data_IF_102303302378
#
_entry.id   IF_102303302378
#
_cell.length_a   1.000
_cell.length_b   1.000
_cell.length_c   1.000
_cell.angle_alpha   90.00
_cell.angle_beta   90.00
_cell.angle_gamma   90.00
#
_symmetry.space_group_name_H-M   'P 1'
#
loop_
_entity.id
_entity.type
_entity.pdbx_description
1 polymer ?
#
# COMPACT_ATOMS: atom_id res chain seq x y z
N UNK A 1 0.29 -4.98 -62.47
CA UNK A 1 0.84 -5.75 -61.60
C UNK A 1 0.71 -4.13 -60.07
N UNK A 2 -0.37 -4.15 -59.31
CA UNK A 2 -0.49 -3.38 -58.37
C UNK A 2 -0.08 -3.95 -56.84
N UNK A 3 1.02 -2.44 -56.97
CA UNK A 3 1.91 -3.18 -55.99
C UNK A 3 0.63 -2.60 -54.27
N UNK A 4 0.37 -3.55 -53.70
CA UNK A 4 0.08 -3.36 -52.04
C UNK A 4 1.13 -2.74 -51.02
N UNK A 5 0.88 -1.93 -50.38
CA UNK A 5 1.20 -1.29 -49.47
C UNK A 5 2.15 -2.08 -48.46
N UNK A 6 3.04 -2.06 -47.76
CA UNK A 6 4.28 -3.54 -46.96
C UNK A 6 3.43 -2.80 -45.70
N UNK A 7 2.80 -3.63 -44.55
CA UNK A 7 2.39 -3.19 -43.41
C UNK A 7 3.05 -2.54 -42.35
N UNK A 8 3.20 -0.92 -42.02
CA UNK A 8 3.81 -0.48 -41.21
C UNK A 8 3.66 -1.74 -39.68
N UNK A 9 4.79 -2.43 -39.15
CA UNK A 9 4.82 -2.58 -37.60
C UNK A 9 4.56 -1.54 -37.45
N UNK A 10 3.52 -1.37 -36.45
CA UNK A 10 3.68 -0.25 -34.88
C UNK A 10 4.57 -0.89 -34.31
N UNK A 11 5.64 -0.29 -33.77
CA UNK A 11 6.44 -0.78 -32.78
C UNK A 11 5.67 -0.66 -31.37
N UNK A 12 5.45 -1.99 -30.53
CA UNK A 12 4.89 -1.65 -28.89
C UNK A 12 5.42 -0.52 -28.24
N UNK A 13 4.25 0.44 -27.89
CA UNK A 13 4.50 0.70 -26.65
C UNK A 13 5.39 0.88 -25.60
N UNK A 14 6.41 1.50 -25.71
CA UNK A 14 7.53 1.73 -24.89
C UNK A 14 6.86 1.85 -23.05
N UNK A 15 7.60 0.76 -22.16
CA UNK A 15 7.11 0.28 -21.27
C UNK A 15 7.44 2.11 -20.46
N UNK A 16 6.32 1.87 -19.43
CA UNK A 16 7.00 3.30 -18.67
C UNK A 16 8.19 3.32 -17.98
N UNK A 17 8.75 4.75 -17.91
CA UNK A 17 10.22 5.16 -17.83
C UNK A 17 10.07 5.00 -16.57
N UNK A 18 8.62 4.93 -15.63
CA UNK A 18 8.59 5.32 -13.65
C UNK A 18 7.98 3.90 -13.47
N UNK A 19 8.74 2.75 -13.25
CA UNK A 19 8.69 1.92 -12.33
C UNK A 19 8.03 0.77 -13.05
N UNK A 20 8.25 -0.36 -13.64
CA UNK A 20 8.13 -1.44 -14.51
C UNK A 20 8.06 -2.55 -12.80
N UNK A 21 6.38 -3.21 -12.95
CA UNK A 21 6.71 -4.40 -12.17
C UNK A 21 6.95 -5.67 -13.06
N UNK A 22 8.18 -6.44 -12.18
CA UNK A 22 8.65 -7.32 -12.86
C UNK A 22 7.52 -8.73 -12.79
N UNK A 23 7.84 -9.73 -13.43
CA UNK A 23 7.37 -10.97 -13.55
C UNK A 23 7.03 -12.09 -13.34
N UNK A 24 6.62 -12.51 -12.38
CA UNK A 24 6.56 -14.24 -11.54
C UNK A 24 6.82 -15.17 -12.50
N UNK A 25 8.32 -15.71 -12.10
CA UNK A 25 7.69 -17.39 -12.53
C UNK A 25 6.50 -18.16 -12.46
N UNK A 26 5.65 -18.20 -12.94
CA UNK A 26 4.84 -19.59 -12.71
C UNK A 26 5.27 -21.02 -12.49
N UNK A 27 5.76 -21.47 -11.33
CA UNK A 27 5.74 -23.27 -11.60
C UNK A 27 4.31 -23.37 -11.33
N UNK A 28 4.22 -24.71 -12.07
CA UNK A 28 2.78 -25.70 -12.19
C UNK A 28 3.26 -26.31 -10.20
N UNK A 29 1.31 -26.44 -9.76
CA UNK A 29 1.80 -26.68 -8.37
C UNK A 29 2.53 -28.22 -8.02
N UNK A 30 2.28 -28.78 -8.94
CA UNK A 30 3.25 -30.10 -8.33
C UNK A 30 4.45 -29.60 -8.18
N UNK A 31 5.50 -29.05 -9.02
CA UNK A 31 6.76 -28.91 -9.28
C UNK A 31 6.95 -27.94 -7.75
N UNK A 32 5.92 -27.09 -7.39
CA UNK A 32 6.19 -26.01 -6.08
C UNK A 32 5.87 -27.12 -4.91
N UNK A 33 5.43 -28.04 -4.79
CA UNK A 33 4.64 -29.21 -3.98
C UNK A 33 5.98 -29.59 -3.56
N UNK A 34 6.77 -30.65 -4.93
CA UNK A 34 7.91 -31.10 -4.67
C UNK A 34 8.87 -30.27 -3.73
N UNK A 35 9.37 -29.26 -4.27
CA UNK A 35 10.28 -27.94 -3.93
C UNK A 35 9.88 -27.73 -2.31
N UNK A 36 8.98 -27.43 -1.77
CA UNK A 36 8.00 -26.78 -0.50
C UNK A 36 8.49 -28.53 0.40
N UNK A 37 8.83 -29.91 -0.18
CA UNK A 37 8.93 -31.32 0.39
C UNK A 37 10.22 -31.34 0.23
N UNK A 38 11.38 -31.23 -0.40
CA UNK A 38 12.25 -31.29 -0.25
C UNK A 38 13.11 -29.97 0.61
N UNK A 39 12.80 -28.52 0.67
CA UNK A 39 13.16 -27.84 1.53
C UNK A 39 12.68 -28.19 3.07
N UNK A 40 11.60 -28.38 3.47
CA UNK A 40 11.16 -29.07 4.97
C UNK A 40 10.92 -30.11 5.41
N UNK A 41 11.94 -30.76 4.78
CA UNK A 41 12.07 -32.27 5.15
C UNK A 41 11.21 -33.48 5.36
N UNK A 42 10.07 -33.50 4.49
CA UNK A 42 8.49 -33.58 4.61
C UNK A 42 8.16 -34.82 2.87
N UNK A 43 7.04 -34.83 2.95
CA UNK A 43 6.53 -35.73 1.58
C UNK A 43 5.64 -34.59 0.95
N UNK A 44 5.79 -34.83 -0.68
CA UNK A 44 4.58 -33.89 -1.65
C UNK A 44 3.46 -34.08 -0.79
N UNK A 45 3.08 -35.41 -0.32
CA UNK A 45 1.77 -35.78 -0.21
C UNK A 45 0.95 -34.97 0.90
N UNK A 46 2.19 -34.96 2.15
CA UNK A 46 2.03 -34.37 3.25
C UNK A 46 1.62 -32.60 3.15
N UNK A 47 2.42 -32.20 2.11
CA UNK A 47 2.55 -30.77 1.82
C UNK A 47 1.24 -30.15 1.20
N UNK A 48 0.71 -31.37 0.29
CA UNK A 48 -0.83 -31.83 -0.43
C UNK A 48 -2.03 -31.53 0.64
N UNK A 49 -1.76 -32.50 1.83
CA UNK A 49 -2.89 -32.58 2.46
C UNK A 49 -3.55 -31.17 3.22
N UNK A 50 -1.88 -30.64 4.26
CA UNK A 50 -1.51 -29.38 4.77
C UNK A 50 -2.64 -28.16 3.87
N UNK A 51 -1.75 -27.96 2.34
CA UNK A 51 -2.94 -27.30 1.63
C UNK A 51 -4.38 -26.91 1.53
N UNK A 52 -4.89 -28.16 1.17
CA UNK A 52 -5.81 -28.86 1.36
C UNK A 52 -6.90 -28.50 2.53
N UNK A 53 -6.12 -28.76 3.90
CA UNK A 53 -6.93 -28.00 5.03
C UNK A 53 -7.18 -26.60 5.22
N UNK A 54 -6.03 -26.05 4.24
CA UNK A 54 -6.39 -24.58 4.70
C UNK A 54 -7.25 -24.09 3.61
N UNK A 55 -7.40 -24.68 1.98
CA UNK A 55 -7.98 -23.93 0.91
C UNK A 55 -9.01 -24.66 1.23
N UNK A 56 -9.92 -25.30 1.97
CA UNK A 56 -11.10 -25.96 2.81
C UNK A 56 -11.60 -25.61 3.95
N UNK A 57 -10.79 -24.91 4.83
CA UNK A 57 -10.72 -24.49 5.81
C UNK A 57 -11.52 -23.22 5.89
N UNK A 58 -11.54 -22.39 7.28
CA UNK A 58 -12.34 -21.19 7.22
C UNK A 58 -11.65 -19.96 6.82
N UNK A 59 -10.29 -20.28 6.40
CA UNK A 59 -9.64 -18.59 5.98
C UNK A 59 -10.13 -18.83 4.16
N UNK A 60 -9.90 -19.97 3.51
CA UNK A 60 -10.01 -20.36 1.87
C UNK A 60 -9.22 -19.99 1.60
N UNK A 61 -8.20 -20.15 2.19
CA UNK A 61 -6.26 -20.18 1.11
C UNK A 61 -6.04 -20.72 -0.33
N UNK A 62 -5.82 -19.54 -1.43
CA UNK A 62 -5.90 -19.71 -2.14
C UNK A 62 -4.47 -20.42 -2.19
N UNK A 63 -3.75 -21.28 -3.52
CA UNK A 63 -2.48 -22.24 -3.59
C UNK A 63 -1.81 -20.54 -3.86
N UNK A 64 -1.73 -19.66 -4.76
CA UNK A 64 -1.18 -18.32 -4.47
C UNK A 64 -1.11 -17.80 -3.45
N UNK A 65 -1.85 -17.90 -2.06
CA UNK A 65 -1.83 -17.58 -0.80
C UNK A 65 -0.93 -18.46 -0.15
N UNK A 66 -1.11 -19.98 -0.64
CA UNK A 66 -0.08 -20.52 0.67
C UNK A 66 1.33 -20.29 -0.12
N UNK A 67 1.79 -19.58 -0.85
CA UNK A 67 3.04 -20.04 -1.25
C UNK A 67 3.43 -18.94 -1.24
N UNK A 68 3.13 -17.49 -1.39
CA UNK A 68 3.43 -16.05 -0.90
C UNK A 68 3.14 -16.03 0.59
N UNK A 69 2.20 -16.25 1.50
CA UNK A 69 2.79 -16.37 3.15
C UNK A 69 3.81 -17.36 3.39
N UNK A 70 3.95 -18.13 2.53
CA UNK A 70 5.02 -19.49 3.08
C UNK A 70 4.43 -19.69 4.42
N UNK A 71 2.58 -20.40 4.28
CA UNK A 71 2.07 -21.21 4.95
C UNK A 71 2.33 -22.63 5.58
N UNK A 72 3.38 -22.99 4.33
CA UNK A 72 4.39 -24.48 4.66
C UNK A 72 5.39 -24.13 5.42
N UNK A 73 5.74 -22.83 6.04
CA UNK A 73 6.90 -22.69 6.93
C UNK A 73 6.60 -22.78 8.38
N UNK A 74 6.66 -23.75 8.84
CA UNK A 74 6.16 -23.76 10.42
C UNK A 74 7.60 -22.83 11.27
N UNK A 75 8.54 -22.88 11.00
CA UNK A 75 9.30 -21.86 11.81
C UNK A 75 8.84 -20.32 11.68
N UNK A 76 8.47 -20.03 10.43
CA UNK A 76 7.85 -18.72 9.96
C UNK A 76 6.41 -18.09 11.36
N UNK A 77 5.52 -19.63 11.19
CA UNK A 77 4.39 -19.41 11.74
C UNK A 77 4.21 -20.15 12.89
N UNK A 78 5.57 -20.29 13.44
CA UNK A 78 5.12 -20.94 14.75
C UNK A 78 4.69 -20.33 15.60
N UNK A 79 3.78 -21.50 16.96
CA UNK A 79 2.86 -21.10 17.26
C UNK A 79 1.59 -20.67 17.00
N UNK A 80 0.83 -20.21 15.69
CA UNK A 80 -0.12 -19.94 15.00
C UNK A 80 -1.03 -21.61 14.59
N UNK A 81 -2.44 -21.02 14.94
CA UNK A 81 -3.08 -21.86 14.48
C UNK A 81 -3.61 -21.46 13.01
N UNK A 82 -2.92 -21.58 11.96
CA UNK A 82 -3.18 -21.48 10.52
C UNK A 82 -4.17 -21.69 10.17
N UNK A 83 -5.20 -22.42 10.39
CA UNK A 83 -6.95 -22.32 10.26
C UNK A 83 -6.98 -20.60 10.55
N UNK A 84 -6.27 -19.58 11.50
CA UNK A 84 -7.05 -18.52 11.06
C UNK A 84 -6.50 -17.45 10.24
N UNK A 85 -5.43 -18.22 9.03
CA UNK A 85 -5.31 -17.42 8.69
C UNK A 85 -6.40 -17.33 7.59
N UNK A 86 -6.49 -15.82 6.85
CA UNK A 86 -7.67 -15.90 5.69
C UNK A 86 -6.23 -15.30 4.55
N UNK A 87 -7.55 -16.14 3.50
CA UNK A 87 -6.74 -16.01 2.15
C UNK A 87 -7.08 -14.75 1.48
N UNK A 88 -6.70 -14.07 0.56
CA UNK A 88 -7.11 -13.11 -0.27
C UNK A 88 -8.28 -12.44 -0.46
N UNK A 89 -8.91 -13.86 -1.39
CA UNK A 89 -10.68 -13.56 -1.61
C UNK A 89 -11.57 -13.37 -0.36
N UNK A 90 -10.86 -14.28 0.89
CA UNK A 90 -11.40 -14.35 1.89
C UNK A 90 -11.68 -12.73 2.62
N UNK A 91 -10.68 -12.45 2.51
CA UNK A 91 -9.93 -10.78 2.94
C UNK A 91 -11.05 -9.80 2.58
N UNK A 92 -10.84 -9.99 1.01
CA UNK A 92 -12.18 -9.17 0.61
C UNK A 92 -13.51 -9.57 0.86
N UNK A 93 -14.24 -10.32 0.97
CA UNK A 93 -15.21 -10.52 1.36
C UNK A 93 -15.65 -10.23 2.94
N UNK A 94 -14.52 -10.02 3.49
CA UNK A 94 -14.97 -9.74 5.03
C UNK A 94 -14.71 -8.52 5.11
N UNK A 95 -13.94 -7.92 4.14
CA UNK A 95 -14.19 -5.94 4.73
C UNK A 95 -15.14 -5.57 3.56
N UNK A 96 -15.63 -6.24 2.39
CA UNK A 96 -17.07 -5.72 1.85
C UNK A 96 -18.09 -5.83 2.93
N UNK A 97 -18.35 -7.22 3.93
CA UNK A 97 -19.14 -7.11 5.08
C UNK A 97 -19.27 -6.39 5.87
N UNK A 98 -17.92 -6.04 6.38
CA UNK A 98 -17.69 -4.94 7.43
C UNK A 98 -17.90 -3.38 6.90
N UNK A 99 -17.48 -2.92 5.88
CA UNK A 99 -17.20 -1.83 5.59
C UNK A 99 -18.93 -1.44 4.35
N UNK A 100 -19.77 -1.99 4.90
CA UNK A 100 -20.86 -2.11 4.06
C UNK A 100 -21.45 -0.62 3.28
N UNK A 101 -20.80 0.51 4.14
CA UNK A 101 -21.35 1.57 3.49
C UNK A 101 -20.61 1.91 2.34
N UNK A 102 -20.92 1.24 0.68
CA UNK A 102 -20.39 1.38 -0.06
C UNK A 102 -20.24 2.29 -0.98
N UNK A 103 -21.21 3.65 -0.63
CA UNK A 103 -21.39 4.82 -0.81
C UNK A 103 -19.82 5.77 -0.25
N UNK A 104 -19.45 5.23 0.74
CA UNK A 104 -18.20 6.34 1.55
C UNK A 104 -16.74 5.73 0.33
N UNK A 105 -16.74 4.75 -0.36
CA UNK A 105 -15.80 4.00 -0.80
C UNK A 105 -15.02 5.22 -1.71
N UNK A 106 -15.84 6.07 -2.84
CA UNK A 106 -15.58 7.15 -3.10
C UNK A 106 -14.22 7.91 -2.50
N UNK A 107 -14.32 8.18 -1.05
CA UNK A 107 -13.76 9.30 -0.71
C UNK A 107 -12.87 8.56 0.21
N UNK A 108 -12.55 7.25 0.40
CA UNK A 108 -11.60 6.48 0.33
C UNK A 108 -10.38 6.30 -0.62
N UNK A 109 -11.10 6.01 -1.66
CA UNK A 109 -10.23 5.39 -2.74
C UNK A 109 -9.56 6.36 -3.80
N UNK A 110 -10.42 7.64 -3.79
CA UNK A 110 -9.97 9.09 -4.50
C UNK A 110 -8.96 9.80 -3.56
N UNK A 111 -7.60 9.59 -4.21
CA UNK A 111 -6.74 10.42 -3.21
C UNK A 111 -6.32 11.79 -2.41
N UNK A 112 -7.31 12.78 -3.36
CA UNK A 112 -7.66 14.31 -3.35
C UNK A 112 -8.82 13.90 -2.56
N UNK A 113 -9.96 13.54 -2.78
CA UNK A 113 -10.77 13.61 -1.75
C UNK A 113 -10.43 13.20 -0.31
N UNK A 114 -10.42 12.25 -0.38
CA UNK A 114 -9.42 11.66 1.04
C UNK A 114 -8.70 12.49 1.66
N UNK A 115 -7.33 13.40 0.64
CA UNK A 115 -6.54 14.27 1.53
C UNK A 115 -7.46 15.54 1.68
N UNK A 116 -8.24 15.92 1.18
CA UNK A 116 -9.42 17.04 1.25
C UNK A 116 -10.17 16.95 2.33
N UNK A 117 -10.57 15.68 2.29
CA UNK A 117 -11.78 15.36 3.68
C UNK A 117 -11.16 15.35 4.89
N UNK A 118 -10.26 14.23 4.87
CA UNK A 118 -9.18 13.92 6.37
C UNK A 118 -8.67 15.91 6.80
N UNK A 119 -7.86 16.40 5.74
CA UNK A 119 -7.63 17.96 6.42
C UNK A 119 -8.62 18.99 6.29
N UNK A 120 -9.82 19.08 6.32
CA UNK A 120 -11.11 19.95 6.44
C UNK A 120 -10.74 19.63 8.37
N UNK A 121 -11.13 18.23 8.77
CA UNK A 121 -11.15 18.13 10.03
C UNK A 121 -10.04 18.31 11.23
N UNK A 122 -8.42 18.85 10.35
CA UNK A 122 -7.03 19.28 11.03
C UNK A 122 -6.21 18.04 11.03
N UNK A 123 -6.58 16.64 10.51
CA UNK A 123 -5.88 15.86 10.48
C UNK A 123 -4.30 16.44 9.08
N UNK A 124 -3.63 15.62 10.13
CA UNK A 124 -2.28 16.23 8.89
C UNK A 124 -2.04 15.19 7.90
N UNK A 125 -1.87 15.42 6.79
CA UNK A 125 -2.04 14.99 5.36
C UNK A 125 -0.94 15.61 4.77
N UNK A 126 -0.57 15.16 3.53
CA UNK A 126 0.08 15.88 2.41
C UNK A 126 -0.65 16.17 1.71
N UNK A 127 -0.42 17.96 1.38
CA UNK A 127 -1.58 18.85 0.80
C UNK A 127 -1.02 18.53 -0.97
N UNK A 128 -2.11 17.73 -2.19
CA UNK A 128 -1.48 18.41 -3.31
C UNK A 128 -1.51 20.01 -3.70
N UNK A 129 -0.18 20.01 -4.01
CA UNK A 129 0.08 20.80 -5.20
C UNK A 129 0.31 21.58 -5.87
N UNK A 130 0.22 20.17 -6.99
CA UNK A 130 -0.51 20.21 -8.37
C UNK A 130 -1.46 18.83 -8.63
N UNK A 131 -2.27 18.85 -10.09
CA UNK A 131 -3.10 18.15 -10.27
C UNK A 131 -2.70 17.77 -12.20
N UNK A 132 -2.14 16.99 -12.50
CA UNK A 132 -2.30 16.71 -13.95
C UNK A 132 -3.96 16.31 -14.45
N UNK A 133 -4.73 17.15 -15.01
CA UNK A 133 -6.47 16.69 -15.30
C UNK A 133 -6.60 16.94 -16.77
N UNK A 134 -6.03 16.43 -17.96
CA UNK A 134 -6.54 17.15 -18.98
C UNK A 134 -7.55 17.36 -19.64
N UNK A 135 -8.97 16.69 -19.04
CA UNK A 135 -10.39 16.67 -18.89
C UNK A 135 -10.83 18.02 -17.99
N UNK A 136 -9.97 18.43 -17.43
CA UNK A 136 -10.56 19.85 -16.67
C UNK A 136 -10.82 21.18 -17.63
N UNK A 137 -11.80 21.70 -18.32
CA UNK A 137 -12.02 22.74 -18.77
C UNK A 137 -11.83 24.12 -18.13
N UNK A 138 -11.97 24.35 -16.83
CA UNK A 138 -12.22 25.33 -16.15
C UNK A 138 -10.41 25.59 -15.64
N UNK A 139 -9.77 26.96 -15.46
CA UNK A 139 -8.75 26.72 -14.80
C UNK A 139 -8.87 26.81 -13.27
N UNK A 140 -8.01 26.53 -13.05
CA UNK A 140 -7.83 26.29 -11.09
C UNK A 140 -6.04 26.54 -10.82
N UNK A 141 -6.04 27.10 -9.72
CA UNK A 141 -4.64 26.55 -8.85
C UNK A 141 -3.74 25.80 -9.37
N UNK A 142 -4.60 24.69 -9.17
CA UNK A 142 -4.42 22.92 -8.62
C UNK A 142 -4.30 22.02 -10.22
N UNK A 143 -4.78 22.99 -11.28
CA UNK A 143 -4.78 22.10 -12.32
C UNK A 143 -3.87 21.91 -13.46
N UNK A 144 -3.33 21.03 -13.88
CA UNK A 144 -2.26 21.40 -15.21
C UNK A 144 -3.25 20.55 -15.98
N UNK A 145 -3.28 21.43 -17.62
CA UNK A 145 -4.22 20.78 -18.14
C UNK A 145 -3.80 20.23 -19.44
N UNK A 146 -2.52 20.62 -19.66
CA UNK A 146 -1.71 20.41 -21.07
C UNK A 146 -0.36 20.59 -20.31
N UNK A 147 0.45 19.75 -21.74
CA UNK A 147 1.76 19.46 -21.91
C UNK A 147 2.39 20.61 -21.28
N UNK A 148 2.22 22.30 -21.48
CA UNK A 148 2.93 23.57 -21.31
C UNK A 148 2.51 23.87 -19.97
N UNK A 149 1.37 23.18 -19.31
CA UNK A 149 1.05 23.98 -17.82
C UNK A 149 2.31 22.59 -16.84
N UNK A 150 2.20 21.60 -17.53
CA UNK A 150 3.25 20.46 -16.74
C UNK A 150 4.68 21.17 -16.59
N UNK A 151 5.02 21.65 -17.94
CA UNK A 151 6.49 22.20 -18.49
C UNK A 151 6.74 23.29 -16.95
N UNK A 152 5.95 23.97 -17.52
CA UNK A 152 6.08 25.04 -16.63
C UNK A 152 6.38 25.02 -15.14
N UNK A 153 5.03 24.18 -14.70
CA UNK A 153 5.11 23.70 -13.25
C UNK A 153 6.30 23.03 -12.59
N UNK A 154 7.12 21.70 -13.61
CA UNK A 154 7.84 21.02 -13.74
C UNK A 154 9.43 22.45 -13.52
N UNK A 155 9.60 23.28 -13.72
CA UNK A 155 10.61 23.89 -14.44
C UNK A 155 10.34 24.94 -13.46
N UNK A 156 9.62 24.89 -12.33
CA UNK A 156 9.31 26.13 -11.44
C UNK A 156 10.29 25.52 -10.02
N UNK A 157 10.98 26.45 -9.43
CA UNK A 157 12.10 25.82 -7.74
C UNK A 157 11.44 25.98 -7.09
N UNK A 158 10.43 26.72 -6.95
CA UNK A 158 9.82 26.68 -5.95
C UNK A 158 9.16 25.48 -5.10
N UNK A 159 8.63 24.86 -6.22
CA UNK A 159 7.87 23.86 -5.77
C UNK A 159 8.72 22.46 -5.46
N UNK A 160 9.97 22.88 -5.29
CA UNK A 160 10.90 21.51 -4.92
C UNK A 160 11.43 21.65 -3.44
N UNK A 161 11.74 20.46 -2.65
CA UNK A 161 11.20 18.68 -3.17
C UNK A 161 9.77 18.45 -3.50
N UNK A 162 9.64 17.41 -4.44
CA UNK A 162 8.77 17.39 -5.20
C UNK A 162 8.56 15.73 -5.55
N UNK A 163 7.04 15.15 -4.87
CA UNK A 163 6.27 13.76 -5.16
C UNK A 163 5.81 14.23 -6.51
N UNK A 164 5.87 12.64 -7.31
CA UNK A 164 4.86 12.66 -7.88
C UNK A 164 4.34 11.03 -8.08
N UNK A 165 2.99 10.94 -7.87
CA UNK A 165 2.34 9.62 -8.35
C UNK A 165 0.90 9.66 -8.93
N UNK A 166 0.46 8.85 -9.85
CA UNK A 166 -0.61 8.63 -10.63
C UNK A 166 -2.17 9.63 -9.44
N UNK A 167 -3.13 9.49 -9.54
CA UNK A 167 -4.15 10.00 -9.05
C UNK A 167 -4.93 9.19 -8.35
N UNK A 168 -4.78 7.76 -10.02
CA UNK A 168 -5.84 6.49 -9.70
C UNK A 168 -4.61 5.45 -9.73
N UNK A 169 -4.47 4.61 -9.13
CA UNK A 169 -3.61 3.04 -9.00
C UNK A 169 -3.63 2.97 -7.68
N UNK A 170 -2.81 1.33 -7.80
CA UNK A 170 -2.01 1.12 -6.96
C UNK A 170 -0.29 0.53 -6.49
N UNK A 171 0.17 0.16 -6.01
CA UNK A 171 1.39 -0.16 -5.83
C UNK A 171 1.92 0.66 -5.94
N UNK A 172 1.96 1.93 -5.30
CA UNK A 172 3.12 3.34 -5.78
C UNK A 172 3.89 2.84 -7.69
N UNK A 173 3.16 2.24 -8.13
CA UNK A 173 3.30 2.08 -9.55
C UNK A 173 3.08 3.57 -10.14
N UNK A 174 4.71 4.12 -10.98
CA UNK A 174 4.18 5.64 -11.28
C UNK A 174 5.00 6.50 -10.71
N UNK A 175 5.04 6.59 -9.31
CA UNK A 175 5.50 7.32 -8.47
C UNK A 175 7.33 7.62 -8.72
N UNK A 176 7.28 9.05 -8.55
CA UNK A 176 8.93 9.87 -8.39
C UNK A 176 9.53 10.40 -7.63
N UNK A 177 10.01 11.00 -6.94
CA UNK A 177 10.93 11.67 -5.90
C UNK A 177 11.61 12.61 -6.89
N UNK A 178 11.29 14.46 -6.61
CA UNK A 178 11.91 14.56 -7.83
C UNK A 178 12.80 16.08 -6.85
N UNK A 179 14.02 16.27 -6.74
CA UNK A 179 14.98 17.04 -6.19
C UNK A 179 14.87 18.43 -6.49
N UNK A 180 15.13 18.75 -8.29
CA UNK A 180 15.01 20.07 -8.81
C UNK A 180 15.12 20.03 -10.06
N UNK A 181 14.75 20.76 -10.69
CA UNK A 181 15.15 20.87 -11.84
C UNK A 181 16.52 20.99 -12.56
N UNK A 182 16.99 20.60 -13.92
CA UNK A 182 18.41 21.14 -13.98
C UNK A 182 17.92 21.94 -16.01
N UNK A 183 17.85 23.05 -16.00
CA UNK A 183 17.07 23.39 -17.05
C UNK A 183 18.22 23.97 -18.17
N UNK A 184 19.39 23.54 -17.83
CA UNK A 184 20.47 23.60 -18.86
C UNK A 184 20.24 22.34 -19.50
N UNK A 185 20.24 21.28 -18.96
CA UNK A 185 20.07 19.79 -19.89
C UNK A 185 18.35 19.31 -19.91
N UNK A 186 17.28 20.27 -19.79
CA UNK A 186 15.88 19.72 -19.76
C UNK A 186 15.74 18.91 -19.09
N UNK A 187 16.62 18.38 -18.22
CA UNK A 187 16.04 16.92 -17.23
C UNK A 187 15.80 17.20 -15.71
N UNK A 188 14.91 16.91 -14.84
CA UNK A 188 14.97 16.85 -13.49
C UNK A 188 15.72 15.85 -12.62
N UNK A 189 16.43 15.78 -11.84
CA UNK A 189 17.08 15.55 -10.69
C UNK A 189 16.45 14.76 -9.70
N UNK A 190 16.26 13.34 -9.51
CA UNK A 190 15.47 12.40 -8.58
C UNK A 190 16.40 12.39 -7.48
N UNK A 191 15.43 12.17 -6.61
CA UNK A 191 16.20 11.69 -4.87
C UNK A 191 16.02 10.63 -4.96
N UNK A 192 17.37 10.08 -4.29
CA UNK A 192 17.59 8.55 -4.70
C UNK A 192 18.40 8.47 -5.66
N UNK A 193 19.06 9.59 -6.64
CA UNK A 193 20.05 9.74 -7.20
C UNK A 193 19.24 9.37 -9.11
N UNK A 194 20.19 9.92 -9.93
CA UNK A 194 19.91 9.66 -11.22
C UNK A 194 19.02 10.94 -11.73
N UNK A 195 18.48 11.02 -12.81
CA UNK A 195 17.96 12.02 -13.99
C UNK A 195 16.89 11.43 -14.45
N UNK A 196 16.17 12.16 -14.95
CA UNK A 196 15.08 11.68 -15.63
C UNK A 196 15.02 13.44 -17.28
N UNK A 197 15.00 12.64 -18.48
CA UNK A 197 14.45 13.84 -19.13
C UNK A 197 13.05 14.45 -19.35
N UNK A 198 12.92 15.81 -19.10
CA UNK A 198 11.96 16.24 -18.98
C UNK A 198 10.93 16.21 -19.71
N UNK A 199 11.20 15.90 -21.47
CA UNK A 199 9.95 15.88 -22.25
C UNK A 199 10.03 14.20 -22.08
N UNK A 200 10.92 12.77 -21.84
CA UNK A 200 10.16 11.66 -21.66
C UNK A 200 9.14 11.74 -20.38
N UNK A 201 9.56 12.23 -19.64
CA UNK A 201 8.79 12.35 -18.52
C UNK A 201 7.26 13.40 -18.46
N UNK A 202 7.59 14.10 -19.00
CA UNK A 202 6.11 14.35 -19.80
C UNK A 202 5.22 13.39 -20.34
N UNK A 203 6.05 12.96 -21.43
CA UNK A 203 5.25 11.74 -22.23
C UNK A 203 4.77 10.56 -21.60
N UNK A 204 5.77 10.61 -20.99
CA UNK A 204 4.93 9.44 -19.59
C UNK A 204 3.92 9.52 -18.82
N UNK A 205 3.58 11.29 -18.22
CA UNK A 205 2.47 11.21 -17.43
C UNK A 205 1.23 11.29 -18.59
N UNK A 206 1.76 11.77 -19.92
CA UNK A 206 0.39 12.08 -21.11
C UNK A 206 0.04 11.00 -21.55
N UNK A 207 0.50 10.02 -21.59
CA UNK A 207 0.60 8.49 -22.22
C UNK A 207 -0.20 7.79 -21.09
N UNK A 208 0.42 7.91 -19.91
CA UNK A 208 -0.14 6.21 -19.26
C UNK A 208 -0.92 6.64 -18.39
N UNK A 209 -1.31 7.99 -17.72
CA UNK A 209 -1.93 8.86 -16.33
C UNK A 209 -3.06 9.81 -16.89
N UNK A 210 -3.63 9.21 -18.03
CA UNK A 210 -4.64 9.92 -18.24
C UNK A 210 -5.36 10.30 -17.54
N UNK A 211 -6.03 9.67 -16.70
CA UNK A 211 -6.99 9.52 -15.23
C UNK A 211 -6.28 10.55 -13.99
N UNK A 212 -5.29 11.17 -13.99
CA UNK A 212 -5.08 12.02 -13.64
C UNK A 212 -3.36 12.33 -13.14
N UNK A 213 -2.55 12.67 -13.01
CA UNK A 213 -0.92 12.63 -11.95
C UNK A 213 -1.04 13.78 -11.11
N UNK A 214 -1.03 13.37 -9.92
CA UNK A 214 -0.84 14.76 -8.64
C UNK A 214 0.51 14.95 -7.95
N UNK A 215 0.59 15.90 -7.99
CA UNK A 215 1.97 16.21 -7.23
C UNK A 215 1.83 16.77 -5.75
N UNK A 216 2.74 16.51 -5.11
CA UNK A 216 2.97 16.84 -3.59
C UNK A 216 4.57 17.15 -3.15
N UNK A 217 4.38 18.44 -1.95
CA UNK A 217 5.61 17.99 -1.47
C UNK A 217 6.36 17.02 -1.16
N UNK A 218 7.56 16.58 -0.92
CA UNK A 218 8.45 15.79 -0.92
C UNK A 218 8.67 15.54 0.36
N UNK A 219 8.03 14.27 1.39
CA UNK A 219 8.28 14.69 2.69
C UNK A 219 9.27 14.07 3.57
N UNK A 220 10.50 14.93 3.93
CA UNK A 220 11.36 14.13 4.95
C UNK A 220 10.84 13.43 5.89
N UNK A 221 11.09 12.18 6.07
CA UNK A 221 11.85 11.21 7.06
C UNK A 221 12.21 11.80 8.60
N UNK A 222 11.59 11.34 9.94
CA UNK A 222 11.74 12.00 10.96
C UNK A 222 13.49 11.23 11.22
N UNK A 223 14.32 12.11 12.08
CA UNK A 223 15.76 11.93 11.61
C UNK A 223 15.98 10.30 12.58
N UNK A 224 15.62 9.93 12.69
CA UNK A 224 15.99 8.31 13.65
C UNK A 224 15.41 7.22 12.18
N UNK A 225 14.64 7.40 11.66
CA UNK A 225 13.89 6.75 10.84
C UNK A 225 15.07 7.23 9.07
N UNK A 226 15.21 8.44 8.81
CA UNK A 226 16.44 8.67 7.97
C UNK A 226 17.55 7.61 8.61
N UNK A 227 18.02 7.92 9.71
CA UNK A 227 19.27 7.10 10.12
C UNK A 227 19.15 5.68 9.71
N UNK A 228 18.05 5.29 9.45
CA UNK A 228 17.78 3.92 9.93
C UNK A 228 18.15 3.18 8.23
N UNK A 229 17.06 4.10 7.40
CA UNK A 229 17.17 3.63 6.14
C UNK A 229 17.02 5.15 4.72
N UNK A 230 17.76 6.03 5.16
CA UNK A 230 17.90 7.15 4.23
C UNK A 230 17.06 8.34 4.25
N UNK A 231 16.79 9.17 3.13
CA UNK A 231 16.09 9.80 2.48
C UNK A 231 14.66 9.26 2.45
N UNK A 232 14.11 8.08 2.18
CA UNK A 232 13.18 7.78 2.08
C UNK A 232 11.66 7.53 3.39
N UNK A 233 10.51 7.60 2.83
CA UNK A 233 9.35 7.83 3.93
C UNK A 233 9.12 6.25 3.57
N UNK A 234 9.26 5.59 4.92
CA UNK A 234 8.80 4.24 5.22
C UNK A 234 7.57 4.51 5.72
N UNK A 235 6.21 3.67 5.53
CA UNK A 235 5.11 4.32 6.50
C UNK A 235 4.64 2.86 7.40
N UNK A 236 3.73 3.28 8.14
CA UNK A 236 2.91 2.20 9.30
C UNK A 236 2.34 1.65 8.10
N UNK A 237 1.41 0.62 8.30
CA UNK A 237 -0.08 -0.19 7.92
C UNK A 237 -0.52 0.07 9.42
N UNK A 238 -0.92 0.90 9.56
CA UNK A 238 -2.00 0.87 10.58
C UNK A 238 -3.34 0.60 10.64
N UNK A 239 -4.17 -0.85 11.04
CA UNK A 239 -5.70 -1.07 10.69
C UNK A 239 -6.26 -0.66 12.12
N UNK A 240 -7.18 -0.16 12.18
CA UNK A 240 -7.94 0.09 12.91
C UNK A 240 -9.63 -0.39 12.65
N UNK A 241 -10.18 -0.65 13.78
CA UNK A 241 -11.97 -1.03 13.74
C UNK A 241 -12.20 -0.12 14.56
N UNK A 242 -13.59 0.11 14.04
CA UNK A 242 -14.61 1.04 15.14
C UNK A 242 -15.94 0.52 15.41
N UNK A 243 -16.01 0.17 16.65
CA UNK A 243 -17.46 -0.35 17.56
C UNK A 243 -17.90 0.21 18.67
N UNK A 244 -19.10 0.33 18.28
CA UNK A 244 -20.57 1.61 18.73
C UNK A 244 -19.31 2.68 19.34
N UNK A 245 -18.93 3.51 17.46
CA UNK A 245 -18.76 4.24 18.16
C UNK A 245 -17.04 4.50 18.54
N UNK A 246 -16.49 3.67 18.98
CA UNK A 246 -15.00 3.55 19.60
C UNK A 246 -14.07 2.60 18.82
N UNK A 247 -13.59 3.91 18.24
CA UNK A 247 -11.76 3.36 17.38
C UNK A 247 -10.80 2.41 18.28
N UNK A 248 -10.58 1.95 17.68
CA UNK A 248 -9.26 0.73 18.45
C UNK A 248 -8.44 0.61 16.78
N UNK A 249 -6.87 0.61 17.80
CA UNK A 249 -6.55 -0.40 16.65
C UNK A 249 -6.20 -1.57 16.93
N UNK A 250 -6.37 -2.50 15.57
CA UNK A 250 -6.41 -3.68 15.55
C UNK A 250 -5.04 -4.57 14.99
N UNK A 251 -4.46 -4.10 14.39
CA UNK A 251 -2.81 -4.14 14.28
C UNK A 251 -1.96 -3.17 13.43
N UNK A 252 -1.04 -3.18 13.60
CA UNK A 252 0.30 -2.79 12.64
C UNK A 252 1.38 -3.25 12.40
N UNK A 253 1.72 -2.66 11.08
CA UNK A 253 3.25 -3.19 10.50
C UNK A 253 3.99 -2.17 9.94
N UNK A 254 5.27 -1.94 9.83
CA UNK A 254 5.62 -0.78 9.32
C UNK A 254 6.92 -1.23 8.12
N UNK A 255 6.27 -0.54 7.44
CA UNK A 255 7.52 -0.89 6.01
C UNK A 255 8.20 0.16 5.88
N UNK A 256 8.96 -0.88 5.93
CA UNK A 256 10.76 -0.02 5.70
C UNK A 256 10.93 -0.35 4.00
N UNK A 257 11.55 0.95 3.36
CA UNK A 257 12.17 1.09 1.98
C UNK A 257 13.53 0.05 2.20
N UNK A 258 13.67 -0.19 0.80
CA UNK A 258 15.27 -1.02 0.84
C UNK A 258 15.51 -0.94 -0.91
N UNK A 259 16.84 -0.79 -1.22
CA UNK A 259 17.75 -1.08 -2.42
C UNK A 259 17.39 0.26 -3.12
N UNK A 260 16.81 0.37 -4.10
CA UNK A 260 16.36 1.23 -5.17
C UNK A 260 15.04 1.84 -5.28
N UNK A 261 14.01 1.40 -4.61
CA UNK A 261 12.86 1.29 -3.93
C UNK A 261 12.79 2.96 -3.47
N UNK A 262 11.87 3.87 -4.02
CA UNK A 262 11.42 4.87 -3.70
C UNK A 262 10.20 5.06 -2.61
N UNK A 263 9.70 3.92 -3.15
CA UNK A 263 8.21 3.84 -2.23
C UNK A 263 8.21 2.57 -1.51
N UNK A 264 7.72 2.45 -0.20
CA UNK A 264 7.84 1.27 1.02
C UNK A 264 6.59 -0.24 0.72
N UNK A 265 6.37 0.15 -0.80
CA UNK A 265 5.63 -0.86 -1.18
C UNK A 265 6.13 -2.35 -0.70
N UNK A 266 5.57 -2.88 0.16
CA UNK A 266 6.49 -4.00 0.68
C UNK A 266 6.43 -5.75 -0.89
N UNK A 267 5.38 -5.54 -1.25
CA UNK A 267 5.44 -6.48 -2.41
C UNK A 267 6.37 -6.16 -3.50
N UNK A 268 7.08 -4.97 -3.38
CA UNK A 268 7.76 -5.02 -4.53
C UNK A 268 9.40 -5.76 -4.20
N UNK A 269 10.10 -6.40 -4.48
CA UNK A 269 11.57 -7.26 -4.35
C UNK A 269 12.36 -6.22 -3.49
N UNK A 270 12.41 -6.13 -2.57
CA UNK A 270 13.90 -5.08 -1.74
C UNK A 270 13.18 -4.84 -0.49
N UNK A 271 12.21 -4.04 -0.57
CA UNK A 271 11.38 -3.99 0.44
C UNK A 271 11.32 -4.96 1.82
N UNK A 272 11.31 -4.37 2.97
CA UNK A 272 11.21 -4.71 4.42
C UNK A 272 9.95 -4.45 5.03
N UNK A 273 9.11 -6.08 5.37
CA UNK A 273 8.25 -5.46 6.55
C UNK A 273 8.51 -5.97 7.74
N UNK A 274 8.20 -5.09 9.25
CA UNK A 274 8.87 -5.25 10.49
C UNK A 274 7.48 -5.32 10.81
N UNK A 275 6.87 -6.59 11.96
CA UNK A 275 6.20 -6.56 12.65
C UNK A 275 6.48 -5.51 14.32
N UNK A 276 5.75 -4.76 14.41
CA UNK A 276 5.91 -3.73 15.76
C UNK A 276 5.12 -4.05 16.98
N UNK A 277 5.49 -4.26 18.21
CA UNK A 277 4.37 -4.00 19.27
C UNK A 277 3.47 -2.84 19.24
N UNK A 278 2.32 -3.13 19.09
CA UNK A 278 1.20 -2.12 19.12
C UNK A 278 1.23 -1.05 20.03
N UNK A 279 1.89 -1.57 21.10
CA UNK A 279 2.05 -0.57 22.53
C UNK A 279 2.94 0.28 22.50
N UNK A 280 4.26 -0.52 22.05
CA UNK A 280 5.33 0.59 22.68
C UNK A 280 6.06 0.67 20.79
N UNK A 281 5.82 0.66 20.22
CA UNK A 281 6.12 0.19 18.42
C UNK A 281 7.49 -0.13 17.74
N UNK A 282 7.94 -0.66 19.14
CA UNK A 282 9.32 -1.47 18.52
C UNK A 282 9.03 -2.76 17.83
N UNK A 283 10.37 -2.69 17.24
CA UNK A 283 10.37 -3.61 16.06
C UNK A 283 10.42 -5.03 16.92
N UNK A 284 9.91 -6.27 16.79
CA UNK A 284 9.69 -7.23 17.09
C UNK A 284 10.51 -8.36 16.25
N UNK A 285 10.35 -8.07 14.58
CA UNK A 285 10.89 -8.92 14.08
C UNK A 285 10.81 -7.91 12.49
N UNK A 286 11.95 -8.68 11.65
CA UNK A 286 11.32 -7.79 9.93
C UNK A 286 11.97 -9.31 8.98
N UNK A 287 11.10 -8.41 8.12
CA UNK A 287 10.83 -10.11 6.81
C UNK A 287 10.97 -8.80 5.66
N UNK A 288 12.02 -9.79 5.01
CA UNK A 288 11.91 -8.93 3.27
C UNK A 288 11.34 -10.57 2.62
N UNK A 289 11.24 -10.56 1.25
CA UNK A 289 10.71 -11.43 0.48
C UNK A 289 9.59 -11.44 0.29
N UNK A 290 8.97 -12.41 -0.24
CA UNK A 290 7.66 -12.99 -0.10
C UNK A 290 7.80 -14.77 -0.71
N UNK A 291 6.94 -15.47 -0.37
CA UNK A 291 7.04 -17.02 -0.66
C UNK A 291 8.27 -17.51 -0.46
N UNK A 292 8.98 -18.35 -1.14
CA UNK A 292 10.26 -19.02 -1.23
C UNK A 292 11.66 -18.13 -0.92
N UNK A 293 11.30 -17.36 -1.72
CA UNK A 293 12.62 -15.49 -1.70
C UNK A 293 12.38 -14.91 0.11
N UNK A 294 11.51 -15.58 0.53
CA UNK A 294 10.73 -14.78 2.17
C UNK A 294 12.06 -14.73 3.50
N UNK A 295 12.92 -13.77 3.87
CA UNK A 295 13.88 -14.00 4.89
C UNK A 295 14.09 -13.17 6.24
N UNK A 296 14.14 -14.03 7.38
CA UNK A 296 13.64 -12.97 8.32
C UNK A 296 15.50 -11.76 8.02
N UNK A 297 15.32 -10.88 8.46
CA UNK A 297 16.54 -9.90 8.57
C UNK A 297 16.70 -9.36 10.23
N UNK A 298 18.06 -9.34 10.55
CA UNK A 298 18.57 -8.58 11.75
C UNK A 298 18.89 -7.41 11.61
N UNK A 299 19.32 -6.84 10.03
CA UNK A 299 19.98 -5.46 9.85
C UNK A 299 19.45 -5.19 8.48
N UNK A 300 19.20 -3.54 8.56
CA UNK A 300 18.94 -3.04 7.32
C UNK A 300 19.85 -3.13 6.20
N UNK A 301 19.57 -4.00 4.60
CA UNK A 301 20.61 -4.21 3.96
C UNK A 301 21.45 -3.35 3.83
N UNK A 302 20.52 -1.85 3.27
CA UNK A 302 21.31 -0.63 2.49
C UNK A 302 22.81 -0.23 3.73
N UNK A 303 21.91 -0.15 4.75
CA UNK A 303 22.81 1.24 5.98
C UNK A 303 23.62 -0.08 7.24
N UNK A 304 23.24 -1.16 7.18
CA UNK A 304 23.72 -2.16 7.93
C UNK A 304 22.93 -1.71 9.47
N UNK A 305 22.39 -1.18 9.81
CA UNK A 305 21.58 -0.42 11.14
C UNK A 305 21.06 -1.84 11.86
N UNK A 306 20.95 -2.66 12.85
CA UNK A 306 20.82 -3.59 13.52
C UNK A 306 19.24 -2.74 13.96
N UNK A 307 17.93 -3.77 13.71
CA UNK A 307 16.65 -3.68 13.95
C UNK A 307 16.28 -3.79 15.38
N UNK A 308 17.09 -4.29 16.45
CA UNK A 308 17.38 -4.86 17.78
C UNK A 308 17.35 -3.50 18.40
N UNK A 309 15.80 -3.40 19.30
CA UNK A 309 15.98 -2.23 20.21
C UNK A 309 15.62 -0.57 19.27
N UNK A 310 14.69 -1.05 18.23
CA UNK A 310 14.23 -0.22 17.24
C UNK A 310 13.09 0.25 17.34
N UNK A 311 12.30 1.12 17.82
CA UNK A 311 11.04 1.57 17.97
C UNK A 311 10.63 2.70 16.83
N UNK A 312 9.21 2.59 16.27
CA UNK A 312 8.83 3.37 15.14
C UNK A 312 8.70 5.05 15.67
N UNK A 313 9.40 5.58 15.18
CA UNK A 313 9.55 6.77 16.10
C UNK A 313 7.97 7.47 15.48
N UNK A 314 7.49 8.37 16.84
CA UNK A 314 6.43 8.81 16.80
C UNK A 314 5.52 8.13 16.65
N UNK A 315 5.64 7.36 17.51
CA UNK A 315 4.18 5.93 17.43
C UNK A 315 3.73 6.39 18.43
N UNK A 316 3.57 7.27 19.12
CA UNK A 316 2.27 7.24 20.18
C UNK A 316 1.61 8.63 19.47
N UNK A 317 1.96 9.25 19.05
CA UNK A 317 1.16 10.14 18.03
C UNK A 317 0.34 9.91 17.03
N UNK A 318 0.79 9.15 16.66
CA UNK A 318 0.59 7.99 15.55
C UNK A 318 -0.68 7.15 15.90
N UNK A 319 -0.68 6.95 16.60
CA UNK A 319 -1.70 6.38 17.31
C UNK A 319 -3.19 6.87 17.77
N UNK A 320 -2.70 8.40 18.23
CA UNK A 320 -3.81 9.32 18.25
C UNK A 320 -3.70 10.05 17.34
N UNK A 321 -3.05 10.18 16.04
CA UNK A 321 -3.90 10.50 14.70
C UNK A 321 -4.30 9.69 14.02
N UNK A 322 -4.55 8.33 13.82
CA UNK A 322 -4.86 7.05 13.79
C UNK A 322 -6.36 7.16 14.42
N UNK A 323 -6.59 7.16 15.72
CA UNK A 323 -7.74 6.91 16.03
C UNK A 323 -8.89 8.17 16.01
N UNK A 324 -8.09 9.63 15.93
CA UNK A 324 -9.00 10.45 15.68
C UNK A 324 -9.56 10.57 13.87
N UNK A 325 -8.33 10.08 13.34
CA UNK A 325 -8.96 9.52 11.53
C UNK A 325 -10.13 8.70 11.64
N UNK A 326 -10.18 7.25 12.06
CA UNK A 326 -11.14 6.65 12.41
C UNK A 326 -12.22 7.38 12.84
N UNK A 327 -12.56 8.17 13.80
CA UNK A 327 -13.88 8.64 14.42
C UNK A 327 -14.12 9.39 12.89
N UNK A 328 -13.39 10.44 12.33
CA UNK A 328 -13.52 11.35 11.36
C UNK A 328 -14.31 10.32 10.29
N UNK A 329 -13.91 8.98 10.28
CA UNK A 329 -14.46 8.31 9.08
C UNK A 329 -15.21 6.85 9.31
N UNK A 330 -16.05 7.23 10.70
CA UNK A 330 -16.80 6.28 11.33
C UNK A 330 -17.74 5.39 10.39
N UNK A 331 -18.14 5.83 8.89
CA UNK A 331 -19.35 5.53 8.49
C UNK A 331 -18.13 4.06 7.60
N UNK A 332 -16.79 4.44 7.49
CA UNK A 332 -15.97 2.85 7.15
C UNK A 332 -14.96 2.03 8.46
N UNK A 333 -16.01 0.77 9.17
CA UNK A 333 -15.88 0.76 10.17
C UNK A 333 -14.32 -0.10 10.34
N UNK A 334 -13.81 -0.31 9.11
CA UNK A 334 -12.47 -0.79 9.28
C UNK A 334 -11.54 0.13 8.23
N UNK A 335 -10.61 1.02 8.15
CA UNK A 335 -9.63 1.34 7.61
C UNK A 335 -8.08 0.92 7.64
N UNK A 336 -7.42 0.74 6.62
CA UNK A 336 -5.78 0.66 6.57
C UNK A 336 -4.86 2.03 6.44
N UNK A 337 -4.86 2.66 7.00
CA UNK A 337 -3.95 3.64 7.52
C UNK A 337 -2.25 3.89 7.10
N UNK A 338 -1.89 4.39 6.33
CA UNK A 338 -0.64 4.46 5.57
C UNK A 338 0.07 5.51 6.13
N UNK A 339 1.19 5.53 7.64
CA UNK A 339 0.96 6.94 8.19
C UNK A 339 2.53 6.66 8.15
N UNK A 340 3.44 8.10 8.14
CA UNK A 340 4.92 8.43 7.83
C UNK A 340 5.22 9.04 9.39
N UNK A 341 6.23 9.12 10.18
CA UNK A 341 6.95 9.51 10.86
C UNK A 341 7.79 10.42 10.44
N UNK A 342 7.19 11.79 10.24
CA UNK A 342 7.81 13.06 9.53
C UNK A 342 8.99 13.92 10.43
N UNK A 343 9.60 14.85 9.88
CA UNK A 343 10.26 15.72 10.80
C UNK A 343 9.57 16.66 11.53
N UNK A 344 8.38 16.98 10.55
CA UNK A 344 7.36 17.92 11.22
C UNK A 344 6.15 17.34 12.07
N UNK A 345 6.15 15.85 12.15
CA UNK A 345 5.26 15.12 13.36
C UNK A 345 4.68 14.09 12.06
N UNK A 346 3.92 13.43 12.73
CA UNK A 346 3.47 12.09 12.09
C UNK A 346 2.46 12.46 11.20
N UNK A 347 2.42 11.94 9.47
CA UNK A 347 1.46 12.35 8.54
C UNK A 347 0.58 11.21 7.76
N UNK A 348 -0.64 11.48 7.76
CA UNK A 348 -1.27 9.91 6.74
C UNK A 348 -0.94 10.38 5.43
N UNK A 349 -0.44 9.58 4.86
CA UNK A 349 -0.10 9.41 3.65
C UNK A 349 -1.23 9.09 2.63
N UNK A 350 -1.79 7.57 3.10
CA UNK A 350 -3.04 7.34 2.36
C UNK A 350 -3.61 6.48 2.97
N UNK A 351 -5.43 6.97 2.94
CA UNK A 351 -6.25 5.19 3.40
C UNK A 351 -6.70 4.06 2.46
N UNK A 352 -6.96 3.15 3.22
CA UNK A 352 -7.08 2.25 2.54
C UNK A 352 -8.09 1.29 2.65
N UNK A 353 -9.25 1.45 1.90
CA UNK A 353 -10.84 0.85 2.60
C UNK A 353 -10.36 -0.63 2.20
N UNK A 354 -9.79 -1.45 1.64
CA UNK A 354 -9.17 -2.74 1.64
C UNK A 354 -7.66 -2.58 2.54
N UNK A 355 -7.89 -2.87 3.41
CA UNK A 355 -6.73 -3.23 4.52
C UNK A 355 -5.91 -4.32 4.04
N UNK A 356 -4.66 -3.97 3.17
CA UNK A 356 -3.82 -5.62 3.27
C UNK A 356 -3.84 -6.69 4.14
N UNK A 357 -4.31 -7.23 4.90
CA UNK A 357 -4.00 -8.38 5.81
C UNK A 357 -3.29 -9.27 5.24
N UNK A 358 -2.63 -9.43 4.59
CA UNK A 358 -1.82 -9.69 4.11
C UNK A 358 -0.50 -9.47 4.67
N UNK A 359 -0.04 -8.10 4.52
CA UNK A 359 0.78 -7.87 5.24
C UNK A 359 0.96 -7.77 6.49
N UNK A 360 -0.05 -7.46 7.42
CA UNK A 360 -0.53 -7.72 8.89
C UNK A 360 -0.23 -9.15 9.25
N UNK A 361 -0.80 -10.19 8.63
CA UNK A 361 -0.92 -11.94 8.83
C UNK A 361 0.70 -12.25 8.37
N UNK A 362 1.34 -11.62 7.70
CA UNK A 362 2.43 -12.27 7.05
C UNK A 362 3.76 -11.59 7.94
N UNK A 363 3.78 -10.05 8.71
CA UNK A 363 4.39 -9.51 9.89
C UNK A 363 4.51 -10.24 11.61
N UNK A 364 3.29 -10.23 11.28
CA UNK A 364 2.78 -10.91 12.39
C UNK A 364 2.98 -12.46 12.86
N UNK A 365 3.21 -12.98 11.56
CA UNK A 365 2.93 -14.71 11.72
C UNK A 365 1.52 -15.14 12.55
N UNK A 366 0.90 -14.25 12.30
CA UNK A 366 -0.83 -14.51 13.10
C UNK A 366 -1.82 -14.17 12.04
N UNK A 367 -2.87 -15.26 12.32
CA UNK A 367 -4.15 -15.04 12.01
C UNK A 367 -4.77 -14.23 11.88
N UNK A 368 -6.26 -13.46 10.99
CA UNK A 368 -6.42 -12.61 11.34
C UNK A 368 -8.14 -12.96 11.97
N UNK A 369 -8.52 -14.00 11.73
CA UNK A 369 -9.65 -14.98 11.87
C UNK A 369 -9.62 -15.47 13.47
N UNK A 370 -9.67 -14.97 14.10
CA UNK A 370 -9.49 -15.10 15.13
C UNK A 370 -10.73 -14.91 16.12
N UNK A 371 -11.28 -15.43 17.38
CA UNK A 371 -12.52 -14.96 17.96
C UNK A 371 -13.19 -13.56 18.04
N UNK A 372 -12.01 -12.86 18.64
CA UNK A 372 -12.35 -11.30 18.78
C UNK A 372 -12.51 -10.35 17.45
N UNK A 373 -12.13 -10.90 16.55
CA UNK A 373 -12.33 -10.03 15.28
C UNK A 373 -13.29 -10.50 14.91
N UNK A 374 -13.45 -12.09 14.75
CA UNK A 374 -14.97 -12.54 14.35
C UNK A 374 -16.40 -12.20 14.90
N UNK A 375 -16.30 -11.73 15.89
CA UNK A 375 -17.15 -10.90 16.91
C UNK A 375 -17.23 -9.67 16.02
N UNK A 376 -16.40 -9.07 15.92
CA UNK A 376 -16.71 -7.64 15.27
C UNK A 376 -17.04 -7.13 13.78
N UNK A 377 -16.87 -8.87 13.39
CA UNK A 377 -17.25 -9.29 11.87
C UNK A 377 -18.78 -8.97 12.12
N UNK A 378 -19.54 -10.38 12.95
CA UNK A 378 -20.48 -10.59 12.91
C UNK A 378 -21.50 -9.23 13.57
N UNK A 379 -21.41 -8.64 14.82
CA UNK A 379 -21.49 -6.97 14.65
C UNK A 379 -21.82 -5.97 13.32
N UNK A 380 -20.44 -5.82 12.61
CA UNK A 380 -20.86 -5.24 11.43
C UNK A 380 -22.15 -5.77 10.34
N UNK A 381 -22.11 -7.24 10.28
CA UNK A 381 -23.03 -7.96 9.39
C UNK A 381 -24.42 -7.62 10.08
N UNK A 382 -24.70 -7.58 11.46
CA UNK A 382 -25.98 -7.17 12.06
C UNK A 382 -26.27 -5.39 11.91
N UNK A 383 -25.41 -4.42 11.98
CA UNK A 383 -25.20 -3.38 11.62
C UNK A 383 -25.85 -3.09 9.83
N UNK A 384 -24.88 -3.67 9.54
CA UNK A 384 -25.22 -3.59 7.79
C UNK A 384 -26.85 -3.62 7.18
N UNK A 385 -27.17 -5.06 7.82
CA UNK A 385 -28.70 -5.35 8.11
C UNK A 385 -29.57 -4.50 8.66
N UNK A 386 -29.22 -3.93 9.72
CA UNK A 386 -30.18 -2.68 10.41
C UNK A 386 -29.80 -1.65 9.64
N UNK A 387 -29.25 -1.10 8.90
CA UNK A 387 -28.76 -0.25 7.96
C UNK A 387 -29.93 -0.61 6.75
N UNK A 388 -29.60 -1.11 6.06
CA UNK A 388 -30.62 -1.59 4.71
C UNK A 388 -32.14 -1.45 5.24
N UNK A 389 -32.81 -2.55 6.22
CA UNK A 389 -33.84 -1.76 6.84
C UNK A 389 -34.77 -0.68 6.69
N UNK A 390 -33.31 -0.21 7.55
CA UNK A 390 -33.90 1.75 7.71
C UNK A 390 -34.30 2.71 6.64
N UNK A 391 -33.13 2.16 5.45
CA UNK A 391 -33.39 2.69 3.89
C UNK A 391 -34.32 2.65 3.54
N UNK A 392 -34.59 1.14 3.27
CA UNK A 392 -36.13 0.26 2.66
C UNK A 392 -37.89 1.32 3.17
N UNK A 393 -37.30 1.50 4.79
CA UNK A 393 -38.19 2.07 5.67
C UNK A 393 -38.03 3.75 5.45
N UNK A 394 -37.27 4.21 4.81
CA UNK A 394 -37.64 5.71 4.27
C UNK A 394 -37.57 6.32 3.08
N UNK A 395 -37.02 5.00 2.17
CA UNK A 395 -37.38 5.15 0.84
C UNK A 395 -38.95 5.06 0.14
N UNK A 396 -40.01 4.33 1.68
CA UNK A 396 -41.29 3.92 1.40
C UNK A 396 -42.18 5.03 2.26
N UNK A 397 -41.45 5.78 2.71
CA UNK A 397 -42.29 6.94 3.08
C UNK A 397 -42.25 8.14 2.03
N UNK A 398 -41.28 8.45 1.31
CA UNK A 398 -41.63 9.36 0.12
C UNK A 398 -41.70 9.20 -1.13
#
# INVERSE_FOLDING_TARGET
MQNSPVPVIETPPQAPTVTVARAHQDFGPLAVFQRIAAAHDTTPLQVVRDYASLAFGPGRVSFNDYVRLRLFDRLHWNGCDLRTVAGQRHNRELVVAINYRHDWYGVVTDKIASTSYLSAFGLPTIPVTALYAPRLTRASSLALRARDDLRKFLMRDDVYPLFGKPAEGFQSLGSIALRRPLPESDELEKIGGGRIGLEAFLDDIMQHYAGGYLFQPFVAPHPQAAALFGERLGTARIITLVEDGVPRIFRAAWKIPSGENLADNYWRSGNLLAKIDIDTGEIERVVSGAGFEAAFKTHHPDTGVCFAGVALPQWEEMKVVALEAARVMHHMPMIGWDMGPTSAGPVIVEMNETPDFFLNQFADARGVLEPDFMRFVAAQKRAAKDHETRMKSDIAKL
#
